data_IF_696294367894
#
_entry.id   IF_696294367894
#
_cell.length_a   1.000
_cell.length_b   1.000
_cell.length_c   1.000
_cell.angle_alpha   90.00
_cell.angle_beta   90.00
_cell.angle_gamma   90.00
#
_symmetry.space_group_name_H-M   'P 1'
#
loop_
_entity.id
_entity.type
_entity.pdbx_description
1 polymer ?
#
# COMPACT_ATOMS: atom_id res chain seq x y z
N UNK A 1 7.99 8.46 -10.30
CA UNK A 1 7.34 8.76 -8.73
C UNK A 1 6.95 6.94 -8.44
N UNK A 2 5.67 7.33 -8.84
CA UNK A 2 4.83 6.06 -8.15
C UNK A 2 5.23 4.73 -7.93
N UNK A 3 5.85 4.59 -8.58
CA UNK A 3 6.60 3.13 -8.98
C UNK A 3 7.90 2.91 -7.37
N UNK A 4 8.48 3.70 -7.50
CA UNK A 4 9.40 3.59 -6.49
C UNK A 4 9.32 3.58 -5.69
N UNK A 5 7.97 4.42 -4.68
CA UNK A 5 7.60 4.26 -3.30
C UNK A 5 6.48 2.92 -3.17
N UNK A 6 5.93 2.54 -4.61
CA UNK A 6 5.17 1.21 -4.28
C UNK A 6 5.83 0.40 -4.43
N UNK A 7 7.39 -0.05 -5.08
CA UNK A 7 7.98 -1.66 -4.62
C UNK A 7 10.06 -0.94 -4.50
N UNK A 8 9.84 -0.42 -4.98
CA UNK A 8 11.42 -0.04 -5.55
C UNK A 8 12.12 0.42 -4.16
N UNK A 9 11.53 1.25 -3.25
CA UNK A 9 11.85 1.86 -2.26
C UNK A 9 12.33 1.34 -1.48
N UNK A 10 11.93 -0.13 -0.82
CA UNK A 10 12.24 -1.32 0.24
C UNK A 10 13.42 -2.23 -0.45
N UNK A 11 14.08 -2.10 -1.51
CA UNK A 11 15.27 -2.42 -1.59
C UNK A 11 16.32 -1.19 -1.74
N UNK A 12 16.02 -0.49 -1.84
CA UNK A 12 17.14 1.12 -1.88
C UNK A 12 18.26 0.39 -0.71
N UNK A 13 19.56 0.72 -1.22
CA UNK A 13 20.46 0.35 -0.53
C UNK A 13 20.92 1.64 0.99
N UNK A 14 20.17 2.56 0.77
CA UNK A 14 20.38 3.90 1.88
C UNK A 14 19.91 3.17 2.68
N UNK A 15 18.48 2.53 2.82
CA UNK A 15 17.75 2.06 3.63
C UNK A 15 17.99 0.27 4.26
N UNK A 16 18.79 -0.04 4.41
CA UNK A 16 18.84 -1.47 4.38
C UNK A 16 19.05 -1.69 5.21
N UNK A 17 19.46 -0.23 6.46
CA UNK A 17 20.30 -0.71 8.05
C UNK A 17 19.34 0.19 8.37
N UNK A 18 17.75 0.73 8.40
CA UNK A 18 16.96 1.09 9.18
C UNK A 18 15.73 0.36 9.16
N UNK A 19 15.15 0.60 11.08
CA UNK A 19 13.99 -0.38 10.82
C UNK A 19 12.72 0.17 10.49
N UNK A 20 12.57 1.80 10.37
CA UNK A 20 11.40 2.83 9.70
C UNK A 20 11.92 3.56 8.92
N UNK A 21 11.46 4.23 8.26
CA UNK A 21 11.11 5.54 7.30
C UNK A 21 10.28 6.31 7.55
N UNK A 22 10.15 7.25 7.92
CA UNK A 22 8.67 8.54 8.19
C UNK A 22 9.20 9.64 6.65
N UNK A 23 8.41 9.34 5.60
CA UNK A 23 8.05 9.86 4.37
C UNK A 23 7.51 11.20 4.46
N UNK A 24 8.30 12.39 4.13
CA UNK A 24 7.34 13.57 4.28
C UNK A 24 7.50 14.25 2.52
N UNK A 25 6.61 14.37 2.32
CA UNK A 25 6.74 15.04 0.60
C UNK A 25 6.61 16.71 0.40
N UNK A 26 6.73 17.17 -0.21
CA UNK A 26 7.04 19.10 -0.15
C UNK A 26 5.62 19.22 0.27
N UNK A 27 4.48 19.31 0.37
CA UNK A 27 3.25 18.89 0.71
C UNK A 27 2.62 18.89 2.15
N UNK A 28 3.99 17.98 2.84
CA UNK A 28 3.49 17.20 4.09
C UNK A 28 4.34 18.79 5.26
N UNK A 29 3.65 18.93 6.05
CA UNK A 29 3.91 20.29 7.21
C UNK A 29 3.50 19.48 8.57
N UNK A 30 4.57 19.76 9.45
CA UNK A 30 4.45 19.48 10.91
C UNK A 30 4.31 21.01 11.48
N UNK A 31 3.09 21.37 12.02
CA UNK A 31 3.26 22.96 12.20
C UNK A 31 2.99 23.40 13.82
N UNK A 32 3.19 22.29 14.73
CA UNK A 32 3.38 22.35 15.73
C UNK A 32 4.48 21.80 16.13
N UNK A 33 5.45 21.30 17.15
CA UNK A 33 6.20 20.79 17.61
C UNK A 33 4.82 19.57 18.61
N UNK A 34 5.95 18.63 18.20
CA UNK A 34 5.07 17.39 18.73
C UNK A 34 6.25 16.71 19.91
N UNK A 35 5.59 16.35 20.72
CA UNK A 35 6.06 15.77 21.97
C UNK A 35 6.72 14.00 21.62
N UNK A 36 6.08 13.49 20.89
CA UNK A 36 6.25 12.29 20.37
C UNK A 36 6.99 11.88 19.45
N UNK A 37 8.09 10.87 19.43
CA UNK A 37 8.63 10.21 18.62
C UNK A 37 7.61 9.31 18.15
N UNK A 38 7.60 9.42 16.94
CA UNK A 38 6.71 8.42 15.50
C UNK A 38 7.09 7.17 15.77
N UNK A 39 8.64 7.05 15.75
CA UNK A 39 9.84 5.70 15.44
C UNK A 39 8.99 4.81 16.92
N UNK A 40 9.35 5.51 18.15
CA UNK A 40 9.38 5.12 20.09
C UNK A 40 7.83 4.49 19.56
N UNK A 41 7.30 4.86 19.39
CA UNK A 41 5.91 5.30 19.51
C UNK A 41 5.21 4.05 18.62
N UNK A 42 5.67 3.43 17.22
CA UNK A 42 5.69 2.47 16.31
C UNK A 42 6.12 1.24 16.82
N UNK A 43 7.45 1.44 17.34
CA UNK A 43 8.16 0.16 17.59
C UNK A 43 7.38 -0.30 18.99
N UNK A 44 6.86 0.56 20.26
CA UNK A 44 6.36 0.33 21.84
C UNK A 44 5.36 -0.04 21.32
N UNK A 45 4.20 0.30 20.70
CA UNK A 45 2.93 -0.66 20.18
C UNK A 45 3.04 -1.83 19.26
N UNK A 46 3.96 -2.11 18.23
CA UNK A 46 4.21 -2.87 17.28
C UNK A 46 3.18 -2.62 16.06
N UNK A 47 3.05 -1.54 15.84
CA UNK A 47 3.21 -0.89 14.48
C UNK A 47 3.61 -0.82 13.32
N UNK A 48 3.11 -1.36 12.41
CA UNK A 48 3.82 -2.03 11.16
C UNK A 48 3.93 -0.37 9.98
N UNK A 49 2.85 0.34 10.09
CA UNK A 49 2.14 1.19 9.14
C UNK A 49 1.68 2.85 9.93
N UNK A 50 2.03 3.72 9.73
CA UNK A 50 0.87 4.56 10.12
C UNK A 50 0.80 6.26 8.84
N UNK A 51 -0.01 6.20 8.78
CA UNK A 51 -0.21 7.48 8.13
C UNK A 51 -1.62 8.34 8.44
N UNK A 52 -0.94 9.83 7.75
CA UNK A 52 -2.14 10.71 8.62
C UNK A 52 -3.65 11.29 7.95
N UNK A 53 -3.77 10.33 6.32
CA UNK A 53 -5.26 10.50 6.27
C UNK A 53 -5.62 9.22 5.31
N UNK A 54 -6.66 9.34 4.80
CA UNK A 54 -7.20 7.72 4.01
C UNK A 54 -8.54 8.44 3.12
N UNK A 55 -8.41 7.91 2.40
CA UNK A 55 -9.06 8.33 1.10
C UNK A 55 -9.68 7.63 -0.17
N UNK A 56 -9.90 8.29 -1.62
CA UNK A 56 -10.04 6.87 -2.40
C UNK A 56 -9.33 7.64 -4.23
N UNK A 57 -8.76 6.67 -4.60
CA UNK A 57 -7.91 7.02 -5.59
C UNK A 57 -9.05 7.07 -7.25
N UNK A 58 -8.84 7.86 -8.13
CA UNK A 58 -10.26 8.08 -8.99
C UNK A 58 -9.89 7.13 -10.32
N UNK A 59 -10.52 6.09 -10.48
CA UNK A 59 -10.92 5.30 -11.46
C UNK A 59 -9.82 5.34 -12.76
N UNK A 60 -10.21 6.67 -13.63
CA UNK A 60 -9.42 6.72 -14.57
C UNK A 60 -7.90 6.75 -14.73
N UNK A 61 -7.22 6.59 -13.15
CA UNK A 61 -5.78 6.04 -12.94
C UNK A 61 -5.19 4.75 -12.08
N UNK A 62 -6.54 4.07 -11.70
CA UNK A 62 -6.10 2.79 -11.16
C UNK A 62 -6.93 1.44 -12.51
N UNK A 63 -7.38 1.96 -13.07
CA UNK A 63 -7.97 1.31 -14.48
C UNK A 63 -7.34 -0.26 -14.06
N UNK A 64 -7.66 -1.78 -13.77
CA UNK A 64 -7.68 -2.76 -14.07
C UNK A 64 -6.97 -2.91 -12.48
N UNK A 65 -7.11 -2.47 -11.26
CA UNK A 65 -6.69 -2.29 -9.83
C UNK A 65 -7.42 -3.09 -9.24
N UNK A 66 -8.44 -3.17 -9.24
CA UNK A 66 -9.79 -4.36 -8.78
C UNK A 66 -9.12 -5.18 -8.76
N UNK A 67 -9.43 -5.66 -10.36
CA UNK A 67 -9.37 -6.92 -10.93
C UNK A 67 -7.83 -6.85 -10.69
N UNK A 68 -6.86 -6.65 -10.34
CA UNK A 68 -5.42 -7.10 -9.89
C UNK A 68 -5.78 -7.75 -8.35
N UNK A 69 -6.21 -6.90 -7.58
CA UNK A 69 -6.21 -7.32 -6.42
C UNK A 69 -7.30 -8.62 -6.34
N UNK A 70 -8.69 -8.51 -6.90
CA UNK A 70 -9.61 -10.16 -7.30
C UNK A 70 -8.27 -10.88 -7.41
N UNK A 71 -8.11 -11.07 -8.62
CA UNK A 71 -7.12 -12.22 -9.17
C UNK A 71 -5.81 -12.66 -8.19
N UNK A 72 -5.06 -11.42 -7.50
CA UNK A 72 -4.61 -12.12 -6.64
C UNK A 72 -4.60 -12.51 -5.29
N UNK A 73 -5.47 -12.21 -5.11
CA UNK A 73 -6.44 -12.96 -4.10
C UNK A 73 -7.37 -13.82 -4.01
N UNK A 74 -7.57 -14.93 -5.28
CA UNK A 74 -8.27 -15.87 -5.72
C UNK A 74 -7.20 -16.60 -5.83
N UNK A 75 -6.10 -16.27 -6.28
CA UNK A 75 -4.41 -17.18 -6.41
C UNK A 75 -3.92 -17.68 -4.82
N UNK A 76 -4.38 -16.54 -3.81
CA UNK A 76 -3.65 -16.62 -2.81
C UNK A 76 -4.37 -16.96 -1.83
N UNK A 77 -4.84 -17.78 -0.94
CA UNK A 77 -6.37 -17.70 -0.12
C UNK A 77 -5.92 -17.19 1.34
N UNK A 78 -4.46 -17.30 1.19
CA UNK A 78 -4.33 -16.41 2.75
C UNK A 78 -4.06 -15.34 2.67
N UNK A 79 -3.94 -14.80 1.40
CA UNK A 79 -3.84 -13.14 1.07
C UNK A 79 -5.56 -13.03 1.26
N UNK A 80 -6.36 -13.66 0.88
CA UNK A 80 -7.86 -13.50 0.80
C UNK A 80 -8.45 -13.47 2.23
N UNK A 81 -8.33 -14.22 2.93
CA UNK A 81 -8.18 -14.41 4.65
C UNK A 81 -7.86 -13.27 5.44
N UNK A 82 -7.05 -12.56 5.32
CA UNK A 82 -6.19 -11.74 5.44
C UNK A 82 -6.80 -10.11 5.00
N UNK A 83 -7.49 -10.47 3.18
CA UNK A 83 -7.97 -9.24 3.32
C UNK A 83 -9.58 -8.88 3.92
N UNK A 84 -9.96 -10.58 4.14
CA UNK A 84 -11.37 -10.42 4.91
C UNK A 84 -11.13 -10.04 6.41
N UNK A 85 -9.92 -10.69 7.09
CA UNK A 85 -9.68 -10.28 8.40
C UNK A 85 -9.11 -9.07 8.32
N UNK A 86 -9.12 -7.79 7.53
CA UNK A 86 -9.05 -6.69 7.47
C UNK A 86 -10.21 -5.70 7.05
N UNK A 87 -11.28 -6.88 6.55
CA UNK A 87 -12.17 -5.74 6.14
C UNK A 87 -11.75 -4.57 5.26
N UNK A 88 -11.31 -5.40 4.38
CA UNK A 88 -10.83 -4.76 2.42
C UNK A 88 -12.30 -4.25 2.20
N UNK A 89 -12.58 -3.34 1.57
CA UNK A 89 -13.90 -3.14 1.15
C UNK A 89 -14.29 -3.58 -0.54
N UNK A 90 -14.49 -5.21 -0.65
CA UNK A 90 -14.67 -5.73 -1.64
C UNK A 90 -16.02 -5.49 -2.34
N UNK A 91 -15.91 -4.86 -3.89
CA UNK A 91 -17.13 -4.46 -4.51
C UNK A 91 -17.93 -5.42 -4.89
N UNK A 92 -19.49 -5.37 -5.40
CA UNK A 92 -20.05 -6.60 -5.33
C UNK A 92 -19.87 -7.16 -6.79
N UNK A 93 -20.34 -8.39 -7.18
CA UNK A 93 -20.01 -9.44 -8.48
C UNK A 93 -18.48 -9.15 -8.62
N UNK A 94 -17.73 -9.84 -7.99
CA UNK A 94 -16.02 -9.68 -7.78
C UNK A 94 -15.92 -11.05 -9.42
N UNK A 95 -17.34 -11.65 -10.02
CA UNK A 95 -16.73 -12.89 -11.00
C UNK A 95 -16.96 -11.88 -12.43
N UNK A 96 -17.32 -10.49 -12.02
CA UNK A 96 -18.08 -9.70 -13.60
C UNK A 96 -16.29 -9.49 -14.37
N UNK A 97 -16.45 -9.65 -15.76
CA UNK A 97 -15.46 -9.09 -16.59
C UNK A 97 -15.18 -7.76 -16.15
N UNK A 98 -16.18 -6.98 -15.95
CA UNK A 98 -16.04 -5.43 -15.80
C UNK A 98 -15.70 -4.67 -14.58
N UNK A 99 -15.45 -5.82 -13.65
CA UNK A 99 -15.05 -5.54 -11.88
C UNK A 99 -13.88 -4.33 -11.77
N UNK A 100 -14.88 -3.31 -11.27
CA UNK A 100 -14.36 -2.01 -10.89
C UNK A 100 -13.50 -1.65 -11.85
N UNK A 101 -14.00 -1.66 -12.81
CA UNK A 101 -13.33 -0.53 -14.12
C UNK A 101 -13.59 0.61 -13.51
N UNK A 102 -14.64 1.46 -13.18
CA UNK A 102 -15.29 2.63 -13.00
C UNK A 102 -15.17 2.85 -11.60
N UNK A 103 -14.99 2.17 -10.83
CA UNK A 103 -15.21 2.57 -9.09
C UNK A 103 -13.80 2.72 -8.64
N UNK A 104 -13.67 4.07 -7.50
CA UNK A 104 -12.82 4.56 -6.87
C UNK A 104 -12.35 3.02 -6.16
N UNK A 105 -10.80 3.22 -5.92
CA UNK A 105 -10.30 2.12 -5.01
C UNK A 105 -9.68 3.30 -3.17
N UNK A 106 -10.15 2.56 -2.77
CA UNK A 106 -9.30 3.52 -1.05
C UNK A 106 -7.96 3.33 -1.38
N UNK A 107 -7.23 4.51 -0.85
CA UNK A 107 -6.40 4.98 -0.46
C UNK A 107 -5.75 5.41 0.97
N UNK A 108 -4.28 5.75 0.96
CA UNK A 108 -3.65 6.48 2.49
C UNK A 108 -3.06 7.33 1.53
N UNK A 109 -3.16 8.32 2.55
CA UNK A 109 -1.89 9.52 2.16
C UNK A 109 -0.99 9.53 2.28
N UNK A 110 -0.34 8.99 1.13
CA UNK A 110 1.28 8.49 1.13
C UNK A 110 2.05 9.51 0.77
N UNK A 111 1.67 10.95 1.01
CA UNK A 111 3.08 11.86 1.24
C UNK A 111 3.00 12.33 3.06
N UNK A 112 2.40 11.30 4.25
CA UNK A 112 2.86 11.75 5.29
C UNK A 112 2.62 9.91 5.91
N UNK A 113 3.83 9.22 5.84
CA UNK A 113 3.82 7.95 6.75
C UNK A 113 4.95 7.35 7.14
N UNK A 114 5.06 6.69 8.36
CA UNK A 114 5.96 6.25 8.77
C UNK A 114 5.93 4.33 8.69
N UNK A 115 6.69 3.84 8.42
CA UNK A 115 6.49 2.81 7.64
C UNK A 115 8.05 1.69 8.59
N UNK A 116 7.62 0.39 8.86
CA UNK A 116 8.30 -0.67 9.35
C UNK A 116 8.94 -1.10 8.18
N UNK A 117 10.39 -1.47 7.72
CA UNK A 117 10.94 -1.93 6.40
C UNK A 117 11.02 -3.42 6.33
N UNK A 118 11.25 -3.98 7.63
CA UNK A 118 11.25 -5.29 7.93
C UNK A 118 9.32 -6.07 7.77
N UNK A 119 8.35 -5.43 7.28
CA UNK A 119 7.05 -5.82 7.43
C UNK A 119 7.38 -5.94 5.86
N UNK A 120 7.26 -4.93 5.20
CA UNK A 120 7.36 -4.95 3.47
C UNK A 120 9.00 -5.74 2.58
N UNK A 121 9.60 -6.29 3.03
CA UNK A 121 10.59 -6.83 3.09
C UNK A 121 10.77 -8.62 3.47
N UNK A 122 9.60 -9.05 3.61
CA UNK A 122 9.00 -10.60 3.94
C UNK A 122 9.55 -10.96 2.53
N UNK A 123 9.53 -12.46 2.25
CA UNK A 123 9.44 -13.23 1.04
C UNK A 123 8.54 -12.92 0.44
N UNK A 124 6.66 -12.95 1.12
CA UNK A 124 5.16 -12.86 0.64
C UNK A 124 5.43 -11.62 0.23
N UNK A 125 5.76 -10.47 0.55
CA UNK A 125 5.66 -9.25 0.66
C UNK A 125 5.90 -8.62 -1.21
N UNK A 126 7.47 -9.26 -0.96
CA UNK A 126 8.04 -9.20 -1.82
C UNK A 126 7.82 -9.54 -3.07
N UNK A 127 7.30 -10.87 -3.24
CA UNK A 127 6.42 -11.90 -4.11
C UNK A 127 5.70 -11.10 -4.48
N UNK A 128 4.72 -10.50 -4.25
CA UNK A 128 3.32 -9.68 -4.74
C UNK A 128 4.00 -8.13 -5.21
N UNK A 129 5.25 -7.81 -4.44
CA UNK A 129 5.82 -6.17 -5.32
C UNK A 129 6.44 -6.79 -6.54
N UNK A 130 6.99 -7.73 -6.34
CA UNK A 130 7.55 -8.29 -8.06
C UNK A 130 6.73 -8.64 -8.86
N UNK A 131 5.49 -9.46 -8.54
CA UNK A 131 4.16 -9.35 -9.26
C UNK A 131 3.35 -8.11 -9.54
N UNK A 132 3.54 -7.33 -9.01
CA UNK A 132 3.01 -6.00 -9.29
C UNK A 132 3.81 -5.05 -10.36
N UNK A 133 5.20 -5.05 -10.60
CA UNK A 133 6.16 -4.79 -11.16
C UNK A 133 6.30 -5.45 -12.39
N UNK A 134 5.79 -6.62 -12.36
CA UNK A 134 5.80 -7.45 -13.77
C UNK A 134 5.54 -6.78 -14.88
N UNK A 135 4.11 -6.24 -14.69
CA UNK A 135 3.83 -5.12 -15.64
C UNK A 135 3.76 -3.56 -15.87
N UNK A 136 4.80 -3.29 -16.33
CA UNK A 136 5.04 -1.74 -16.38
C UNK A 136 3.89 -0.57 -16.41
N UNK A 137 2.83 -1.39 -17.96
CA UNK A 137 1.76 -0.62 -18.13
C UNK A 137 1.01 -0.06 -17.34
N UNK A 138 1.22 -1.14 -15.42
CA UNK A 138 0.01 -0.34 -14.73
C UNK A 138 0.87 1.59 -13.97
N UNK A 139 2.17 1.64 -13.99
CA UNK A 139 2.18 2.44 -14.30
C UNK A 139 2.86 3.56 -14.91
N UNK A 140 2.93 3.37 -15.99
CA UNK A 140 3.78 4.13 -17.38
C UNK A 140 2.10 4.52 -18.37
N UNK A 141 1.07 3.47 -18.24
CA UNK A 141 0.26 3.88 -18.88
C UNK A 141 -0.77 4.19 -18.39
N UNK A 142 -1.51 3.43 -16.79
CA UNK A 142 -2.45 3.42 -16.48
C UNK A 142 -2.43 4.60 -15.08
N UNK A 143 -0.91 5.25 -15.12
CA UNK A 143 -0.90 6.21 -13.33
C UNK A 143 -1.36 5.28 -12.17
N UNK A 144 -0.95 3.82 -11.79
CA UNK A 144 -1.30 3.52 -11.05
C UNK A 144 -0.63 4.21 -9.55
N UNK A 145 -1.61 4.61 -8.58
CA UNK A 145 -0.67 5.59 -7.06
C UNK A 145 0.02 4.40 -6.41
N UNK A 146 1.24 4.75 -5.60
CA UNK A 146 1.62 4.17 -5.03
C UNK A 146 1.04 4.41 -3.19
N UNK A 147 -0.40 5.42 -3.40
CA UNK A 147 -1.44 5.19 -2.45
C UNK A 147 -2.40 4.55 -1.99
N UNK A 148 -3.05 4.25 -3.61
CA UNK A 148 -3.63 2.80 -3.45
C UNK A 148 -3.17 1.46 -3.06
N UNK A 149 -2.08 1.23 -3.66
CA UNK A 149 -1.22 0.50 -3.62
C UNK A 149 -0.78 0.33 -2.40
N UNK A 150 -0.18 1.31 -1.36
CA UNK A 150 0.33 0.53 -0.23
C UNK A 150 -0.99 0.58 1.18
N UNK A 151 -2.06 1.06 0.73
CA UNK A 151 -3.43 0.62 1.41
C UNK A 151 -3.59 -1.00 1.25
N UNK A 152 -3.31 -1.14 -0.08
CA UNK A 152 -3.71 -2.65 -0.95
C UNK A 152 -2.45 -3.80 -0.22
N UNK A 153 -1.32 -3.04 -0.31
CA UNK A 153 -0.59 -3.73 0.05
C UNK A 153 -0.48 -4.12 1.85
N UNK A 154 -0.87 -3.05 2.60
CA UNK A 154 -1.14 -3.21 4.19
C UNK A 154 -2.26 -3.75 4.55
N UNK A 155 -3.32 -4.29 3.44
CA UNK A 155 -4.29 -4.77 3.99
C UNK A 155 -4.16 -6.49 3.63
N UNK A 156 -3.55 -6.56 2.31
CA UNK A 156 -3.15 -8.62 1.96
C UNK A 156 -2.22 -8.88 3.27
N UNK A 157 -0.98 -8.16 3.92
CA UNK A 157 0.50 -8.32 4.66
C UNK A 157 0.57 -7.93 5.90
N UNK A 158 -0.22 -7.06 6.27
CA UNK A 158 -0.26 -6.39 8.02
C UNK A 158 -1.56 -6.71 8.24
N UNK A 159 -1.36 -6.65 10.00
CA UNK A 159 -3.07 -6.26 10.56
C UNK A 159 -3.36 -5.19 10.88
N UNK A 160 -4.17 -4.82 10.09
CA UNK A 160 -4.89 -3.23 10.37
C UNK A 160 -5.88 -2.97 11.04
N UNK A 161 -6.00 -3.99 11.53
CA UNK A 161 -7.51 -3.64 12.58
C UNK A 161 -6.71 -4.31 14.08
#
# INVERSE_FOLDING_TARGET
>A
MCAFFSYKIFSHPRISSLDYYFRLDDDSFIREPTCLDPFEYMHVNNKSLAHRSEGEDWPFVTGGMWQFANKYANDHPDVESRLLGNQWPWLPHRDSPDYGLDAWIPSYGGNFEVVKLSRFQTPEVKAFLDNLASDPTRFYTYRWGDAPLRKMTAYMFLNVI
#
